data_IF_126932365668
#
_entry.id   IF_126932365668
#
_cell.length_a   1.000
_cell.length_b   1.000
_cell.length_c   1.000
_cell.angle_alpha   90.00
_cell.angle_beta   90.00
_cell.angle_gamma   90.00
#
_symmetry.space_group_name_H-M   'P 1'
#
loop_
_entity.id
_entity.type
_entity.pdbx_description
1 polymer ?
#
# COMPACT_ATOMS: atom_id res chain seq x y z
N UNK A 1 18.60 -8.19 -16.17
CA UNK A 1 17.86 -7.97 -17.20
C UNK A 1 16.30 -7.50 -17.01
N UNK A 2 15.83 -6.80 -17.68
CA UNK A 2 14.28 -6.26 -17.41
C UNK A 2 13.61 -7.10 -17.93
N UNK A 3 12.26 -7.20 -16.75
CA UNK A 3 11.30 -8.04 -16.73
C UNK A 3 10.15 -7.29 -17.05
N UNK A 4 8.99 -7.65 -18.10
CA UNK A 4 7.71 -6.98 -17.70
C UNK A 4 6.83 -7.97 -16.79
N UNK A 5 6.35 -7.47 -15.93
CA UNK A 5 5.58 -8.41 -14.89
C UNK A 5 3.72 -7.75 -14.41
N UNK A 6 2.92 -8.84 -14.64
CA UNK A 6 1.63 -8.41 -14.26
C UNK A 6 1.23 -8.98 -13.32
N UNK A 7 0.99 -7.62 -12.39
CA UNK A 7 1.01 -8.07 -11.19
C UNK A 7 -0.44 -7.96 -10.58
N UNK A 8 -0.88 -8.86 -9.68
CA UNK A 8 -2.23 -8.73 -8.48
C UNK A 8 -1.55 -8.67 -7.23
N UNK A 9 -1.73 -7.39 -6.49
CA UNK A 9 -1.53 -7.49 -5.21
C UNK A 9 -3.00 -7.28 -4.68
N UNK A 10 -3.18 -8.72 -3.82
CA UNK A 10 -3.89 -9.25 -2.88
C UNK A 10 -4.27 -8.64 -1.21
N UNK A 11 -3.35 -8.03 -0.86
CA UNK A 11 -3.08 -7.89 0.44
C UNK A 11 -2.38 -6.46 0.87
N UNK A 12 -3.05 -5.66 1.38
CA UNK A 12 -1.90 -4.70 1.62
C UNK A 12 -2.06 -3.96 3.06
N UNK A 13 -1.16 -3.80 3.68
CA UNK A 13 -1.39 -3.34 4.99
C UNK A 13 -0.58 -2.15 4.88
N UNK A 14 -1.51 -0.81 4.90
CA UNK A 14 -0.87 0.87 4.94
C UNK A 14 -0.20 0.84 6.07
N UNK A 15 0.59 1.92 5.89
CA UNK A 15 1.41 2.40 7.46
C UNK A 15 0.97 3.84 7.12
N UNK A 16 -0.47 3.65 8.44
CA UNK A 16 -1.04 5.24 8.82
C UNK A 16 -0.70 5.10 9.83
N UNK A 17 0.24 6.40 10.27
CA UNK A 17 0.94 6.38 11.56
C UNK A 17 0.00 7.83 12.45
N UNK A 18 0.29 8.07 13.83
CA UNK A 18 -0.31 8.93 14.31
C UNK A 18 0.23 10.41 13.56
N UNK A 19 1.35 11.04 12.85
CA UNK A 19 1.59 11.82 12.87
C UNK A 19 1.00 12.19 11.42
N UNK A 20 0.15 11.43 10.83
CA UNK A 20 -0.76 11.64 9.77
C UNK A 20 -1.83 12.44 9.92
N UNK A 21 -2.14 11.65 11.27
CA UNK A 21 -3.79 12.56 12.19
C UNK A 21 -3.84 13.34 13.24
N UNK A 22 -2.52 13.88 13.22
CA UNK A 22 -2.35 14.90 14.41
C UNK A 22 -3.00 15.78 14.32
N UNK A 23 -3.38 16.63 13.77
CA UNK A 23 -4.19 17.68 13.97
C UNK A 23 -5.72 17.49 13.67
N UNK A 24 -6.40 16.33 13.82
CA UNK A 24 -8.06 15.54 13.99
C UNK A 24 -7.86 15.41 14.90
N UNK A 25 -6.83 14.61 15.92
CA UNK A 25 -6.72 13.77 17.02
C UNK A 25 -7.31 14.68 18.04
N UNK A 26 -8.21 14.01 18.90
CA UNK A 26 -8.36 14.53 20.23
C UNK A 26 -8.47 13.17 21.70
N UNK A 27 -8.46 12.12 21.24
CA UNK A 27 -8.67 11.38 22.23
C UNK A 27 -7.65 9.65 21.43
N UNK A 28 -7.80 8.74 21.72
CA UNK A 28 -7.48 7.55 21.58
C UNK A 28 -8.18 6.46 20.88
N UNK A 29 -9.43 6.73 21.13
CA UNK A 29 -10.60 6.01 20.88
C UNK A 29 -10.84 6.60 19.15
N UNK A 30 -10.73 7.89 19.16
CA UNK A 30 -11.28 8.97 17.95
C UNK A 30 -9.96 8.47 16.78
N UNK A 31 -8.79 8.24 17.11
CA UNK A 31 -7.21 8.21 16.32
C UNK A 31 -8.04 6.50 16.49
N UNK A 32 -8.64 5.66 17.00
CA UNK A 32 -8.51 4.25 16.03
C UNK A 32 -9.37 4.05 15.16
N UNK A 33 -10.59 5.16 15.20
CA UNK A 33 -11.71 4.64 14.88
C UNK A 33 -11.56 5.67 13.32
N UNK A 34 -10.39 6.79 13.28
CA UNK A 34 -9.83 7.80 12.08
C UNK A 34 -9.13 6.41 10.94
N UNK A 35 -8.00 5.15 11.99
CA UNK A 35 -7.15 4.92 11.16
C UNK A 35 -8.21 3.63 10.77
N UNK A 36 -8.95 3.39 11.24
CA UNK A 36 -9.87 2.41 10.23
C UNK A 36 -10.84 2.21 9.13
N UNK A 37 -11.34 3.73 9.63
CA UNK A 37 -12.03 4.65 8.11
C UNK A 37 -10.88 4.80 7.15
N UNK A 38 -9.77 5.15 7.30
CA UNK A 38 -8.58 5.95 6.29
C UNK A 38 -8.52 3.77 5.44
N UNK A 39 -8.08 2.96 6.56
CA UNK A 39 -7.59 1.73 5.44
C UNK A 39 -8.81 1.38 4.81
N UNK A 40 -10.31 1.15 5.39
CA UNK A 40 -11.49 1.16 4.74
C UNK A 40 -11.61 1.42 3.31
N UNK A 41 -11.05 2.64 3.15
CA UNK A 41 -11.25 3.55 2.25
C UNK A 41 -10.04 3.28 0.76
N UNK A 42 -8.98 2.66 1.28
CA UNK A 42 -7.67 2.37 0.52
C UNK A 42 -8.28 0.77 -0.34
N UNK A 43 -7.55 1.23 -1.27
CA UNK A 43 -8.06 -0.59 -1.68
C UNK A 43 -6.93 -1.85 -1.09
N UNK A 44 -7.39 -2.88 -1.28
CA UNK A 44 -6.71 -4.00 -1.03
C UNK A 44 -6.30 -4.91 -1.70
N UNK A 45 -6.78 -4.73 -2.97
CA UNK A 45 -6.28 -5.75 -4.42
C UNK A 45 -6.60 -4.35 -4.90
N UNK A 46 -5.07 -4.99 -6.04
CA UNK A 46 -4.92 -3.98 -6.97
C UNK A 46 -4.01 -4.52 -8.02
N UNK A 47 -4.10 -4.23 -9.58
CA UNK A 47 -3.51 -4.70 -10.46
C UNK A 47 -2.75 -3.87 -11.09
N UNK A 48 -1.66 -4.49 -11.59
CA UNK A 48 -0.61 -3.31 -11.69
C UNK A 48 0.34 -4.55 -12.90
N UNK A 49 1.36 -3.21 -13.79
CA UNK A 49 2.17 -4.18 -14.50
C UNK A 49 3.56 -3.44 -14.20
N UNK A 50 4.25 -3.58 -14.04
CA UNK A 50 6.29 -3.03 -13.81
C UNK A 50 6.70 -3.89 -14.54
N UNK A 51 7.83 -3.10 -15.11
CA UNK A 51 9.17 -3.38 -15.71
C UNK A 51 10.70 -3.50 -14.53
N UNK A 52 10.66 -4.68 -14.26
CA UNK A 52 12.31 -3.95 -13.40
C UNK A 52 12.93 -5.54 -13.48
N UNK A 53 13.83 -5.50 -12.72
CA UNK A 53 14.70 -7.00 -12.42
C UNK A 53 13.49 -7.74 -11.41
N UNK A 54 14.15 -8.96 -11.51
CA UNK A 54 13.17 -9.49 -10.58
C UNK A 54 13.21 -9.35 -9.18
N UNK A 55 14.67 -9.33 -8.76
CA UNK A 55 15.03 -8.72 -7.28
C UNK A 55 14.54 -7.36 -6.85
N UNK A 56 14.12 -6.26 -7.93
CA UNK A 56 13.73 -5.38 -7.21
C UNK A 56 12.25 -5.28 -7.26
N UNK A 57 11.40 -6.10 -7.46
CA UNK A 57 10.18 -6.43 -7.84
C UNK A 57 9.30 -5.59 -6.54
N UNK A 58 9.65 -6.04 -5.54
CA UNK A 58 9.16 -5.78 -4.72
C UNK A 58 8.89 -4.64 -3.76
N UNK A 59 10.04 -4.03 -4.49
CA UNK A 59 10.46 -2.09 -4.07
C UNK A 59 9.45 -1.78 -5.39
N UNK A 60 9.44 -2.10 -6.18
CA UNK A 60 8.95 -1.19 -7.42
C UNK A 60 6.99 -1.68 -6.89
N UNK A 61 6.81 -2.73 -6.70
CA UNK A 61 5.39 -2.43 -6.46
C UNK A 61 5.15 -1.68 -5.23
N UNK A 62 6.00 -1.81 -4.13
CA UNK A 62 5.48 -1.01 -3.33
C UNK A 62 5.63 0.16 -3.14
N UNK A 63 6.44 1.22 -4.34
CA UNK A 63 6.75 2.26 -4.69
C UNK A 63 5.15 2.67 -5.46
N UNK A 64 5.01 1.57 -6.57
CA UNK A 64 3.59 1.74 -7.26
C UNK A 64 2.90 1.86 -6.14
N UNK A 65 2.37 1.26 -5.40
CA UNK A 65 1.22 1.67 -4.20
C UNK A 65 1.18 3.08 -3.53
N UNK A 66 2.16 3.09 -2.97
CA UNK A 66 2.35 4.49 -2.56
C UNK A 66 2.30 6.14 -3.40
N UNK A 67 2.60 6.10 -4.57
CA UNK A 67 2.33 6.60 -5.69
C UNK A 67 1.11 6.92 -5.68
N UNK A 68 0.16 5.47 -5.72
CA UNK A 68 -0.95 5.36 -6.30
C UNK A 68 -2.27 6.06 -4.98
N UNK A 69 -2.10 5.67 -3.89
CA UNK A 69 -2.62 5.88 -3.09
C UNK A 69 -1.88 7.00 -1.73
N UNK A 70 -0.83 7.71 -2.16
CA UNK A 70 -0.34 8.54 -1.04
C UNK A 70 -0.06 7.84 -0.11
N UNK A 71 -0.12 6.65 0.04
CA UNK A 71 0.41 5.81 2.21
C UNK A 71 1.55 5.18 1.65
N UNK A 72 2.13 4.72 2.32
CA UNK A 72 3.40 4.15 2.59
C UNK A 72 2.85 2.54 2.61
N UNK A 73 3.36 1.55 2.49
CA UNK A 73 3.10 0.06 3.12
C UNK A 73 3.75 -0.35 4.00
N UNK A 74 3.07 -1.11 4.78
CA UNK A 74 4.06 -2.03 6.33
C UNK A 74 4.25 -3.14 5.32
N UNK A 75 3.44 -3.95 5.04
CA UNK A 75 3.34 -5.14 3.91
C UNK A 75 2.59 -5.27 3.00
N UNK A 76 3.00 -5.88 2.05
CA UNK A 76 1.75 -6.61 1.28
C UNK A 76 1.44 -7.85 1.03
N UNK A 77 0.77 -8.20 0.17
CA UNK A 77 0.99 -9.70 -0.33
C UNK A 77 0.70 -9.78 -1.71
N UNK A 78 1.46 -10.57 -2.65
CA UNK A 78 1.31 -10.46 -4.26
C UNK A 78 1.41 -11.54 -5.05
N UNK A 79 0.71 -11.51 -6.39
CA UNK A 79 1.46 -13.11 -7.25
C UNK A 79 1.21 -12.37 -8.68
N UNK A 80 2.48 -13.05 -9.06
CA UNK A 80 2.43 -12.86 -10.70
C UNK A 80 1.37 -13.40 -11.54
N UNK A 81 0.65 -12.54 -12.37
CA UNK A 81 -0.51 -13.20 -13.13
C UNK A 81 -0.19 -13.68 -14.45
N UNK A 82 1.29 -12.90 -14.57
CA UNK A 82 1.55 -13.72 -16.35
C UNK A 82 3.65 -13.84 -16.03
#
# INVERSE_FOLDING_TARGET
MLKEYDIKVTSIDYSVTEEDLIDDIIDEEDYINKIKEIKSELPQTMYLTVTCEPEDLEDEIADFISVETGWLTNSFTYVIAS
#
